data_IF_996803405433
#
_entry.id   IF_996803405433
#
_cell.length_a   1.000
_cell.length_b   1.000
_cell.length_c   1.000
_cell.angle_alpha   90.00
_cell.angle_beta   90.00
_cell.angle_gamma   90.00
#
_symmetry.space_group_name_H-M   'P 1'
#
loop_
_entity.id
_entity.type
_entity.pdbx_description
1 polymer ?
#
# COMPACT_ATOMS: atom_id res chain seq x y z
N UNK A 1 28.43 -4.25 22.13
CA UNK A 1 29.80 -4.86 22.67
C UNK A 1 29.73 -6.33 23.06
N UNK A 2 30.88 -7.16 22.80
CA UNK A 2 30.86 -8.90 22.90
C UNK A 2 32.22 -8.56 24.00
N UNK A 3 31.85 -8.84 25.38
CA UNK A 3 32.46 -9.13 26.64
C UNK A 3 33.16 -10.55 26.18
N UNK A 4 32.38 -11.77 26.05
CA UNK A 4 32.41 -13.35 25.53
C UNK A 4 33.51 -14.05 25.05
N UNK A 5 33.57 -12.58 23.94
CA UNK A 5 34.53 -13.43 22.51
C UNK A 5 35.95 -12.37 22.33
N UNK A 6 36.10 -11.67 22.72
CA UNK A 6 36.58 -10.26 22.57
C UNK A 6 36.94 -9.49 21.20
N UNK A 7 35.71 -10.35 20.34
CA UNK A 7 35.08 -10.00 19.12
C UNK A 7 35.22 -7.77 19.21
N UNK A 8 35.63 -7.56 18.08
CA UNK A 8 35.08 -5.39 18.02
C UNK A 8 34.01 -5.73 16.62
N UNK A 9 33.05 -5.28 17.62
CA UNK A 9 31.58 -5.06 16.42
C UNK A 9 31.58 -3.49 16.46
N UNK A 10 31.08 -3.36 15.28
CA UNK A 10 31.06 -2.10 14.77
C UNK A 10 29.57 -2.27 14.21
N UNK A 11 28.71 -1.51 14.69
CA UNK A 11 27.19 -1.77 14.28
C UNK A 11 27.10 0.05 13.56
N UNK A 12 26.51 -0.21 12.23
CA UNK A 12 26.25 0.99 11.21
C UNK A 12 24.92 0.98 11.32
N UNK A 13 24.06 1.42 11.78
CA UNK A 13 22.43 1.89 11.50
C UNK A 13 22.27 2.28 10.88
N UNK A 14 21.24 2.17 9.50
CA UNK A 14 20.98 3.46 8.54
C UNK A 14 19.45 3.79 8.66
N UNK A 15 18.63 4.49 8.61
CA UNK A 15 17.53 4.58 8.48
C UNK A 15 16.92 4.72 7.19
N UNK A 16 16.56 4.04 6.81
CA UNK A 16 15.78 4.53 5.19
C UNK A 16 14.88 4.80 4.76
N UNK A 17 13.68 4.25 5.45
CA UNK A 17 12.36 4.35 5.46
C UNK A 17 11.31 4.16 6.35
N UNK A 18 10.74 5.33 6.78
CA UNK A 18 9.48 5.09 7.82
C UNK A 18 8.34 4.35 7.54
N UNK A 19 7.60 3.68 8.59
CA UNK A 19 6.80 2.61 9.10
C UNK A 19 5.79 3.55 7.73
N UNK A 20 4.91 2.88 7.01
CA UNK A 20 3.46 3.38 5.90
C UNK A 20 2.55 2.95 7.43
N UNK A 21 1.79 3.93 7.39
CA UNK A 21 0.42 3.54 8.23
C UNK A 21 -0.36 4.55 7.43
N UNK A 22 -1.65 3.55 7.27
CA UNK A 22 -2.43 4.23 6.77
C UNK A 22 -3.84 5.33 7.74
N UNK A 23 -3.94 6.57 7.39
CA UNK A 23 -4.49 7.54 8.28
C UNK A 23 -5.87 6.88 8.13
N UNK A 24 -6.37 6.86 9.37
CA UNK A 24 -7.79 5.64 9.64
C UNK A 24 -9.10 6.13 8.16
N UNK A 25 -9.56 7.63 8.43
CA UNK A 25 -10.42 8.26 7.62
C UNK A 25 -10.44 8.23 5.98
N UNK A 26 -9.20 8.21 5.51
CA UNK A 26 -8.28 7.96 4.29
C UNK A 26 -8.76 6.80 3.87
N UNK A 27 -8.24 5.57 4.78
CA UNK A 27 -8.63 4.19 4.70
C UNK A 27 -10.01 3.97 4.20
N UNK A 28 -10.77 4.46 5.46
CA UNK A 28 -12.54 4.19 5.63
C UNK A 28 -13.10 4.53 4.03
N UNK A 29 -12.63 5.79 3.50
CA UNK A 29 -12.54 6.69 2.54
C UNK A 29 -12.50 5.61 1.42
N UNK A 30 -11.43 5.40 1.17
CA UNK A 30 -10.96 4.40 -0.31
C UNK A 30 -11.88 2.97 0.13
N UNK A 31 -12.04 2.54 1.39
CA UNK A 31 -13.21 1.22 1.34
C UNK A 31 -13.99 1.24 0.64
N UNK A 32 -14.49 2.41 1.61
CA UNK A 32 -16.60 2.62 0.91
C UNK A 32 -16.46 2.87 -0.64
N UNK A 33 -15.56 3.32 -0.78
CA UNK A 33 -15.42 3.57 -2.64
C UNK A 33 -15.10 1.83 -3.35
N UNK A 34 -14.35 1.19 -2.73
CA UNK A 34 -14.17 -0.02 -3.21
C UNK A 34 -15.03 -0.91 -3.17
N UNK A 35 -15.28 -1.56 -2.15
CA UNK A 35 -16.60 -1.89 -1.76
C UNK A 35 -17.76 -1.90 -2.65
N UNK A 36 -17.82 -0.04 -3.46
CA UNK A 36 -18.96 -0.41 -3.92
C UNK A 36 -18.64 -0.39 -5.25
N UNK A 37 -17.69 -0.35 -5.55
CA UNK A 37 -17.25 0.03 -7.23
C UNK A 37 -16.58 -1.77 -8.00
N UNK A 38 -15.93 -2.25 -6.77
CA UNK A 38 -15.09 -3.41 -7.32
C UNK A 38 -15.63 -4.67 -7.21
N UNK A 39 -15.46 -5.39 -8.55
CA UNK A 39 -15.59 -6.35 -8.40
C UNK A 39 -15.11 -7.58 -7.20
N UNK A 40 -14.28 -7.45 -7.07
CA UNK A 40 -13.36 -8.26 -5.86
C UNK A 40 -13.49 -8.11 -4.47
N UNK A 41 -13.04 -8.83 -3.44
CA UNK A 41 -13.51 -8.53 -2.40
C UNK A 41 -12.31 -7.19 -1.47
N UNK A 42 -13.01 -6.66 -1.26
CA UNK A 42 -11.88 -5.33 0.06
C UNK A 42 -11.55 -6.01 1.70
N UNK A 43 -10.28 -6.33 1.45
CA UNK A 43 -9.94 -6.77 2.86
C UNK A 43 -9.27 -4.98 3.88
N UNK A 44 -9.97 -4.98 4.78
CA UNK A 44 -9.35 -4.18 5.86
C UNK A 44 -8.30 -4.48 6.46
N UNK A 45 -7.95 -5.89 6.91
CA UNK A 45 -7.19 -6.07 8.11
C UNK A 45 -6.10 -6.75 7.35
N UNK A 46 -5.40 -6.46 6.04
CA UNK A 46 -4.29 -7.01 5.75
C UNK A 46 -3.37 -6.83 6.24
N UNK A 47 -2.44 -8.02 6.86
CA UNK A 47 -1.15 -8.45 7.54
C UNK A 47 -0.25 -7.18 7.34
N UNK A 48 0.30 -6.90 8.16
CA UNK A 48 1.65 -5.49 8.30
C UNK A 48 3.26 -6.77 7.47
N UNK A 49 3.30 -5.75 6.44
CA UNK A 49 4.36 -6.13 5.67
C UNK A 49 5.63 -6.11 5.94
N UNK A 50 6.77 -6.34 5.57
CA UNK A 50 8.24 -5.82 5.82
C UNK A 50 9.17 -4.94 4.97
N UNK A 51 7.94 -4.92 4.19
CA UNK A 51 8.23 -4.36 2.74
C UNK A 51 8.61 -2.81 2.89
N UNK A 52 9.57 -2.08 2.50
CA UNK A 52 10.01 -0.56 2.53
C UNK A 52 8.91 -0.11 1.27
N UNK A 53 8.31 1.30 1.24
CA UNK A 53 7.46 1.61 0.63
C UNK A 53 7.56 3.29 0.72
N UNK A 54 8.34 3.97 -0.15
CA UNK A 54 8.66 5.70 -0.59
C UNK A 54 7.01 6.33 -0.15
N UNK A 55 5.64 5.95 -0.27
CA UNK A 55 4.22 6.48 -0.40
C UNK A 55 4.85 6.70 1.56
N UNK A 56 5.51 6.26 2.42
CA UNK A 56 5.40 6.56 3.38
C UNK A 56 5.94 8.04 4.17
N UNK A 57 6.64 8.52 3.18
CA UNK A 57 7.14 10.14 3.22
C UNK A 57 6.54 10.87 3.15
N UNK A 58 5.22 10.15 1.86
CA UNK A 58 4.25 11.23 1.74
C UNK A 58 2.81 11.44 3.01
N UNK A 59 3.18 9.91 3.37
CA UNK A 59 1.86 9.98 4.95
C UNK A 59 2.93 10.65 6.08
N UNK A 60 3.71 11.28 5.88
CA UNK A 60 4.15 11.51 7.14
C UNK A 60 4.39 13.09 6.75
N UNK A 61 3.98 13.55 5.55
CA UNK A 61 3.31 15.37 5.31
C UNK A 61 2.29 15.36 5.41
N UNK A 62 1.00 14.55 4.84
CA UNK A 62 -0.02 14.58 4.65
C UNK A 62 -0.99 12.87 4.91
N UNK A 63 -2.20 13.14 5.81
CA UNK A 63 -3.04 11.66 6.15
C UNK A 63 -3.07 11.35 4.68
N UNK A 64 -2.66 10.29 4.39
CA UNK A 64 -3.03 9.25 3.40
C UNK A 64 -3.19 7.76 3.32
N UNK A 65 -3.71 7.17 2.69
CA UNK A 65 -3.55 5.80 2.19
C UNK A 65 -3.46 5.08 1.70
N UNK A 66 -2.45 3.84 1.32
CA UNK A 66 -2.22 3.15 0.78
C UNK A 66 -3.01 1.88 0.67
N UNK A 67 -3.62 1.89 -1.17
CA UNK A 67 -4.30 1.03 -1.02
C UNK A 67 -3.65 0.15 -2.03
N UNK A 68 -3.87 -1.53 -1.78
CA UNK A 68 -2.67 -2.64 -2.83
C UNK A 68 -4.33 -3.23 -3.69
N UNK A 69 -4.01 -2.88 -4.57
CA UNK A 69 -5.08 -3.93 -5.84
C UNK A 69 -4.12 -5.43 -6.15
N UNK A 70 -4.87 -6.34 -5.81
CA UNK A 70 -4.69 -7.50 -5.95
C UNK A 70 -4.59 -7.96 -7.75
N UNK A 71 -3.77 -8.39 -8.39
CA UNK A 71 -3.51 -8.66 -9.68
C UNK A 71 -3.85 -10.31 -10.42
N UNK A 72 -3.61 -11.07 -9.19
CA UNK A 72 -3.43 -12.47 -9.17
C UNK A 72 -4.85 -13.18 -9.81
N UNK A 73 -4.69 -14.36 -10.63
CA UNK A 73 -5.81 -14.84 -11.14
C UNK A 73 -4.99 -16.21 -11.53
N UNK A 74 -5.63 -17.16 -12.32
CA UNK A 74 -5.07 -18.84 -12.89
C UNK A 74 -3.74 -17.86 -13.89
N UNK A 75 -3.99 -17.44 -14.37
CA UNK A 75 -3.01 -16.82 -15.26
C UNK A 75 -1.64 -15.79 -15.05
N UNK A 76 -1.80 -15.29 -13.97
CA UNK A 76 -0.65 -14.53 -13.06
C UNK A 76 -0.74 -14.76 -11.78
N UNK A 77 0.19 -15.47 -11.76
CA UNK A 77 1.01 -16.47 -10.11
C UNK A 77 2.24 -16.31 -9.85
N UNK A 78 2.60 -15.42 -10.44
CA UNK A 78 3.99 -14.92 -10.21
C UNK A 78 3.73 -13.35 -9.43
N UNK A 79 4.62 -13.40 -8.25
CA UNK A 79 4.52 -12.03 -7.37
C UNK A 79 5.30 -10.91 -7.98
N UNK A 80 5.33 -10.03 -7.24
CA UNK A 80 6.17 -8.80 -8.14
C UNK A 80 7.50 -9.33 -7.40
N UNK A 81 8.72 -8.15 -8.32
CA UNK A 81 9.93 -8.78 -7.80
C UNK A 81 10.24 -10.49 -8.84
N UNK A 82 9.38 -10.70 -8.70
CA UNK A 82 9.63 -12.28 -9.83
C UNK A 82 9.47 -11.56 -11.29
N UNK A 83 11.34 -12.67 -11.85
CA UNK A 83 11.22 -12.03 -13.29
C UNK A 83 10.07 -12.96 -14.32
N UNK A 84 9.10 -13.60 -13.60
CA UNK A 84 7.91 -14.16 -14.51
C UNK A 84 6.88 -13.35 -13.89
N UNK A 85 6.98 -12.40 -13.78
CA UNK A 85 5.74 -11.50 -13.07
C UNK A 85 5.14 -10.63 -14.76
N UNK A 86 3.65 -10.91 -14.68
CA UNK A 86 3.12 -10.48 -15.41
C UNK A 86 1.97 -9.50 -14.92
N UNK A 87 1.45 -8.53 -15.27
CA UNK A 87 0.88 -7.91 -14.69
C UNK A 87 -0.67 -8.19 -15.25
N UNK A 88 -2.02 -8.31 -14.62
CA UNK A 88 -3.12 -8.04 -15.03
C UNK A 88 -3.65 -7.31 -14.88
N UNK A 89 -4.17 -7.15 -16.86
CA UNK A 89 -5.06 -5.81 -17.24
C UNK A 89 -6.08 -5.96 -16.85
N UNK A 90 -6.67 -6.71 -16.74
CA UNK A 90 -8.08 -7.12 -16.48
C UNK A 90 -8.27 -5.94 -14.93
N UNK A 91 -7.74 -5.88 -13.99
CA UNK A 91 -7.51 -4.74 -12.95
C UNK A 91 -7.42 -3.69 -12.90
N UNK A 92 -7.35 -2.94 -14.45
CA UNK A 92 -7.01 -1.73 -14.61
C UNK A 92 -8.89 -0.87 -14.68
N UNK A 93 -9.60 -1.13 -14.98
CA UNK A 93 -11.00 -0.77 -15.06
C UNK A 93 -11.21 0.02 -13.51
N UNK A 94 -11.23 -1.49 -13.14
CA UNK A 94 -11.91 -1.32 -11.24
C UNK A 94 -11.11 -0.38 -10.55
N UNK A 95 -9.34 -0.12 -10.46
CA UNK A 95 -8.43 0.57 -9.69
C UNK A 95 -8.68 1.81 -10.75
N UNK A 96 -8.68 2.35 -12.06
CA UNK A 96 -8.66 3.53 -12.62
C UNK A 96 -10.03 4.03 -11.94
N UNK A 97 -11.39 3.62 -12.03
CA UNK A 97 -12.84 3.75 -11.52
C UNK A 97 -12.78 4.09 -10.07
N UNK A 98 -12.08 3.07 -9.22
CA UNK A 98 -12.25 3.59 -7.57
C UNK A 98 -11.36 4.50 -7.21
N UNK A 99 -10.15 4.98 -8.23
CA UNK A 99 -9.51 6.54 -7.60
C UNK A 99 -10.16 7.77 -8.33
N UNK A 100 -10.77 7.29 -9.46
CA UNK A 100 -11.45 8.54 -10.27
C UNK A 100 -12.76 8.74 -9.22
N UNK A 101 -13.43 8.10 -9.02
CA UNK A 101 -14.05 7.94 -7.81
C UNK A 101 -14.26 8.87 -6.32
N UNK A 102 -13.42 8.35 -5.82
CA UNK A 102 -12.45 8.96 -4.44
C UNK A 102 -12.23 10.31 -5.00
N UNK A 103 -11.48 10.26 -5.94
CA UNK A 103 -10.84 11.94 -5.91
C UNK A 103 -11.79 13.02 -6.66
N UNK A 104 -13.20 12.59 -6.98
CA UNK A 104 -14.73 13.33 -7.14
C UNK A 104 -15.34 13.11 -6.07
N UNK A 105 -15.42 12.07 -5.02
CA UNK A 105 -15.90 11.97 -3.67
C UNK A 105 -15.53 13.59 -3.18
N UNK A 106 -13.76 13.23 -2.67
CA UNK A 106 -13.41 14.28 -2.28
C UNK A 106 -13.10 15.76 -2.16
N UNK A 107 -13.48 16.07 -3.65
CA UNK A 107 -13.40 17.57 -4.68
C UNK A 107 -14.71 18.20 -4.16
N UNK A 108 -15.81 17.26 -3.92
CA UNK A 108 -17.43 18.06 -3.49
C UNK A 108 -17.12 17.58 -1.88
N UNK A 109 -16.42 17.23 -1.25
CA UNK A 109 -16.79 17.47 0.34
C UNK A 109 -15.50 18.95 0.88
N UNK A 110 -15.06 18.85 -0.06
CA UNK A 110 -13.93 20.07 0.28
C UNK A 110 -14.65 21.25 -0.63
N UNK A 111 -15.71 21.54 -1.20
CA UNK A 111 -16.46 22.32 -1.86
C UNK A 111 -17.54 23.03 -0.89
N UNK A 112 -17.98 22.41 0.22
CA UNK A 112 -19.12 22.77 1.09
C UNK A 112 -18.50 23.33 2.27
#
# INVERSE_FOLDING_TARGET
>A
MSVTTGAQVKLTYKRLYPVLVNAEPQRQAAAAVFKELASGTVHMDFPASMGAEDFAFMTGVKPGAFVKVGTADASHTAKVHNPGFDFNDAVIEDAATGFAVLLARRLNEGAR
#
